data_IF_030362471372
#
_entry.id   IF_030362471372
#
_cell.length_a   1.000
_cell.length_b   1.000
_cell.length_c   1.000
_cell.angle_alpha   90.00
_cell.angle_beta   90.00
_cell.angle_gamma   90.00
#
_symmetry.space_group_name_H-M   'P 1'
#
loop_
_entity.id
_entity.type
_entity.pdbx_description
1 polymer ?
#
# COMPACT_ATOMS: atom_id res chain seq x y z
N UNK A 1 -13.88 -11.95 24.70
CA UNK A 1 -13.74 -11.18 24.13
C UNK A 1 -14.75 -11.32 23.09
N UNK A 2 -16.28 -10.25 22.97
CA UNK A 2 -17.24 -10.14 22.42
C UNK A 2 -17.06 -10.16 21.12
N UNK A 3 -17.64 -10.57 19.98
CA UNK A 3 -17.25 -10.93 18.20
C UNK A 3 -17.08 -9.33 17.67
N UNK A 4 -18.03 -8.27 18.44
CA UNK A 4 -17.96 -7.12 18.21
C UNK A 4 -16.68 -6.00 18.27
N UNK A 5 -16.20 -6.14 19.50
CA UNK A 5 -14.58 -5.96 20.16
C UNK A 5 -13.48 -6.97 19.39
N UNK A 6 -13.78 -8.01 18.78
CA UNK A 6 -12.57 -8.46 17.80
C UNK A 6 -12.89 -8.30 15.96
N UNK A 7 -14.17 -7.77 15.71
CA UNK A 7 -13.94 -6.95 14.27
C UNK A 7 -13.39 -5.61 14.38
N UNK A 8 -13.85 -4.89 15.79
CA UNK A 8 -13.10 -3.35 16.08
C UNK A 8 -11.79 -3.53 15.91
N UNK A 9 -10.49 -4.57 16.62
CA UNK A 9 -9.57 -4.96 16.19
C UNK A 9 -9.00 -5.20 14.59
N UNK A 10 -10.04 -6.43 14.00
CA UNK A 10 -9.41 -6.76 13.03
C UNK A 10 -9.70 -5.57 12.00
N UNK A 11 -10.64 -4.32 12.29
CA UNK A 11 -10.90 -3.57 11.36
C UNK A 11 -9.85 -2.37 11.34
N UNK A 12 -9.62 -2.38 13.07
CA UNK A 12 -7.89 -1.72 13.53
C UNK A 12 -6.65 -2.00 12.52
N UNK A 13 -6.41 -3.33 12.41
CA UNK A 13 -5.66 -3.70 12.05
C UNK A 13 -5.53 -3.29 10.39
N UNK A 14 -6.49 -3.56 9.58
CA UNK A 14 -6.98 -3.12 8.66
C UNK A 14 -6.32 -1.84 7.93
N UNK A 15 -6.72 -0.84 8.69
CA UNK A 15 -6.54 0.67 8.55
C UNK A 15 -4.89 0.57 8.99
N UNK A 16 -4.40 0.23 10.07
CA UNK A 16 -2.80 0.36 10.01
C UNK A 16 -1.92 -0.60 8.76
N UNK A 17 -2.34 -1.65 8.27
CA UNK A 17 -1.80 -1.83 7.20
C UNK A 17 -2.35 -1.02 5.87
N UNK A 18 -3.51 0.09 5.46
CA UNK A 18 -3.55 0.52 4.75
C UNK A 18 -2.89 1.61 4.27
N UNK A 19 -2.72 2.00 5.71
CA UNK A 19 -1.48 3.05 5.89
C UNK A 19 -0.42 2.71 5.58
N UNK A 20 0.14 1.61 6.02
CA UNK A 20 1.59 1.17 5.42
C UNK A 20 1.93 1.31 4.30
N UNK A 21 1.03 0.62 3.49
CA UNK A 21 0.81 0.46 2.34
C UNK A 21 1.02 1.60 1.45
N UNK A 22 0.05 2.53 1.70
CA UNK A 22 0.29 4.05 1.11
C UNK A 22 1.56 4.56 1.20
N UNK A 23 2.05 4.45 2.80
CA UNK A 23 3.45 5.04 2.94
C UNK A 23 4.39 4.38 2.03
N UNK A 24 4.38 2.70 2.32
CA UNK A 24 5.40 1.86 1.37
C UNK A 24 5.88 2.44 -0.03
N UNK A 25 4.46 2.42 -0.67
CA UNK A 25 3.99 2.84 -2.41
C UNK A 25 4.36 4.29 -2.51
N UNK A 26 4.62 5.65 -1.56
CA UNK A 26 5.14 6.67 -1.72
C UNK A 26 6.91 6.46 -1.83
N UNK A 27 7.28 5.98 -0.88
CA UNK A 27 8.57 5.89 -0.77
C UNK A 27 9.14 4.67 -1.54
N UNK A 28 8.35 4.11 -1.97
CA UNK A 28 9.02 2.89 -3.33
C UNK A 28 9.47 4.09 -4.54
N UNK A 29 8.99 5.27 -4.89
CA UNK A 29 8.81 5.63 -6.09
C UNK A 29 9.84 7.10 -5.81
N UNK A 30 11.20 7.08 -6.60
CA UNK A 30 11.92 8.28 -6.73
C UNK A 30 11.73 8.83 -8.41
N UNK A 31 11.83 10.06 -8.69
CA UNK A 31 11.48 11.01 -9.91
C UNK A 31 12.95 10.97 -9.92
N UNK A 32 13.45 10.05 -11.09
CA UNK A 32 14.89 10.57 -11.16
C UNK A 32 14.97 10.99 -12.96
N UNK A 33 15.52 12.13 -12.79
CA UNK A 33 15.50 12.95 -14.38
C UNK A 33 16.31 12.02 -14.91
N UNK A 34 16.09 11.81 -16.16
CA UNK A 34 17.81 11.31 -17.02
C UNK A 34 17.80 12.84 -17.51
N UNK A 35 19.00 12.49 -17.52
CA UNK A 35 19.85 14.14 -18.24
C UNK A 35 19.69 13.44 -19.98
N UNK A 36 19.30 14.70 -20.43
CA UNK A 36 19.47 14.20 -22.15
C UNK A 36 20.46 14.18 -22.56
N UNK A 37 20.68 12.54 -23.71
CA UNK A 37 21.28 12.66 -24.55
C UNK A 37 21.91 13.46 -25.56
N UNK A 38 21.30 14.53 -26.15
CA UNK A 38 21.53 15.02 -27.11
C UNK A 38 20.68 16.59 -26.48
N UNK A 39 21.26 17.34 -26.74
CA UNK A 39 20.91 18.34 -26.00
C UNK A 39 19.73 19.40 -26.97
N UNK A 40 19.21 18.67 -27.73
CA UNK A 40 17.86 18.96 -28.19
C UNK A 40 16.57 18.08 -27.94
N UNK A 41 16.69 17.01 -27.22
CA UNK A 41 15.56 16.32 -26.81
C UNK A 41 14.71 16.42 -25.37
N UNK A 42 13.65 16.75 -25.78
CA UNK A 42 12.71 16.94 -24.30
C UNK A 42 13.33 16.03 -23.62
N UNK A 43 13.26 16.63 -22.17
CA UNK A 43 13.98 15.45 -20.91
C UNK A 43 12.70 14.32 -20.56
N UNK A 44 13.09 13.16 -20.35
CA UNK A 44 12.25 11.98 -20.55
C UNK A 44 12.17 12.03 -19.30
N UNK A 45 11.18 11.62 -18.27
CA UNK A 45 10.91 11.56 -17.14
C UNK A 45 10.93 10.18 -16.73
N UNK A 46 11.43 9.15 -15.99
CA UNK A 46 11.70 7.64 -15.73
C UNK A 46 11.34 7.75 -14.35
N UNK A 47 10.39 7.29 -13.99
CA UNK A 47 10.02 6.80 -12.39
C UNK A 47 10.82 5.06 -12.37
N UNK A 48 11.80 5.67 -11.18
CA UNK A 48 12.57 4.59 -10.60
C UNK A 48 11.83 3.77 -9.37
N UNK A 49 11.82 2.92 -9.53
CA UNK A 49 10.74 1.90 -8.27
C UNK A 49 12.03 1.22 -7.30
N UNK A 50 12.05 1.32 -6.07
CA UNK A 50 12.66 0.76 -5.20
C UNK A 50 11.89 -0.78 -5.16
N UNK A 51 12.56 -2.17 -5.60
CA UNK A 51 11.34 -3.03 -5.39
C UNK A 51 11.42 -3.63 -4.28
N UNK A 52 12.56 -3.59 -2.86
CA UNK A 52 11.93 -3.90 -1.67
C UNK A 52 10.56 -3.36 -0.97
N UNK A 53 10.58 -1.99 -1.29
CA UNK A 53 9.27 -1.17 -0.81
C UNK A 53 8.10 -1.51 -1.53
N UNK A 54 8.29 -1.52 -2.79
CA UNK A 54 7.37 -2.16 -3.82
C UNK A 54 6.58 -3.13 -2.98
N UNK A 55 7.35 -4.18 -3.03
CA UNK A 55 7.07 -5.54 -2.33
C UNK A 55 6.10 -5.34 -0.73
N UNK A 56 6.85 -5.16 -0.22
CA UNK A 56 6.11 -4.44 1.36
C UNK A 56 4.61 -3.85 0.93
N UNK A 57 4.66 -2.54 0.33
CA UNK A 57 3.10 -2.30 -0.03
C UNK A 57 2.55 -3.14 -0.81
N UNK A 58 2.27 -3.91 -1.77
CA UNK A 58 2.00 -5.04 -2.22
C UNK A 58 1.41 -5.99 -1.07
N UNK A 59 2.11 -6.70 -0.31
CA UNK A 59 1.87 -7.40 1.04
C UNK A 59 1.08 -6.28 1.78
N UNK A 60 1.35 -5.47 2.43
CA UNK A 60 0.58 -4.86 3.15
C UNK A 60 -0.98 -4.25 2.13
N UNK A 61 -1.26 -4.38 1.16
CA UNK A 61 -2.35 -4.49 0.60
C UNK A 61 -3.38 -5.75 0.74
N UNK A 62 -2.31 -6.81 0.77
CA UNK A 62 -3.66 -7.74 0.57
C UNK A 62 -3.67 -7.97 2.05
N UNK A 63 -3.00 -7.94 3.07
CA UNK A 63 -3.09 -8.18 4.41
C UNK A 63 -4.49 -7.01 4.49
N UNK A 64 -4.34 -6.21 4.66
CA UNK A 64 -5.10 -5.16 4.21
C UNK A 64 -7.00 -5.31 3.96
N UNK A 65 -7.00 -5.73 2.53
CA UNK A 65 -8.00 -6.45 1.98
C UNK A 65 -8.55 -7.43 2.38
N UNK A 66 -7.92 -8.26 3.22
CA UNK A 66 -8.42 -10.10 4.09
C UNK A 66 -8.46 -9.20 5.23
N UNK A 67 -7.89 -8.49 6.01
CA UNK A 67 -8.90 -8.41 7.08
C UNK A 67 -9.84 -7.21 7.46
N UNK A 68 -9.81 -6.69 5.57
CA UNK A 68 -11.43 -5.89 5.98
C UNK A 68 -12.41 -6.94 5.28
N UNK A 69 -12.27 -7.60 4.60
CA UNK A 69 -12.99 -8.85 4.22
C UNK A 69 -13.40 -9.31 5.31
N UNK A 70 -12.73 -10.70 6.24
CA UNK A 70 -12.87 -10.65 7.59
C UNK A 70 -14.04 -10.06 8.42
N UNK A 71 -13.67 -8.50 8.77
CA UNK A 71 -14.27 -7.45 9.41
C UNK A 71 -15.96 -7.83 8.96
N UNK A 72 -15.97 -7.10 7.52
CA UNK A 72 -17.37 -6.93 6.97
C UNK A 72 -18.08 -8.45 6.86
N UNK A 73 -17.26 -9.72 6.81
CA UNK A 73 -18.24 -10.66 7.18
C UNK A 73 -18.75 -11.22 8.24
N UNK A 74 -17.82 -10.95 9.20
CA UNK A 74 -18.15 -11.18 10.57
C UNK A 74 -19.33 -10.01 11.05
N UNK A 75 -19.75 -8.85 10.63
CA UNK A 75 -20.34 -7.88 11.16
C UNK A 75 -21.65 -8.41 10.31
N UNK A 76 -21.61 -8.86 9.00
CA UNK A 76 -22.95 -9.66 8.44
C UNK A 76 -23.78 -10.72 8.89
N UNK A 77 -22.84 -11.20 9.91
CA UNK A 77 -23.26 -12.65 10.54
C UNK A 77 -23.64 -11.84 11.91
N UNK A 78 -23.77 -11.19 12.48
CA UNK A 78 -24.06 -10.45 13.49
C UNK A 78 -25.83 -10.06 13.46
#
# INVERSE_FOLDING_TARGET
MTSARRAAVELGLAVAAAVGCLVSWLAANSTVDVAPVLDSEPATTSISYYPPLLALALALATVAGVLTVLAVARLRRR
#
